data_IF_275304793436
#
_entry.id   IF_275304793436
#
_cell.length_a   1.000
_cell.length_b   1.000
_cell.length_c   1.000
_cell.angle_alpha   90.00
_cell.angle_beta   90.00
_cell.angle_gamma   90.00
#
_symmetry.space_group_name_H-M   'P 1'
#
loop_
_entity.id
_entity.type
_entity.pdbx_description
1 polymer ?
#
# COMPACT_ATOMS: atom_id res chain seq x y z
N UNK A 1 -37.69 2.74 46.98
CA UNK A 1 -37.63 3.64 46.23
C UNK A 1 -37.15 3.30 44.38
N UNK A 2 -37.66 3.04 43.84
CA UNK A 2 -36.76 2.63 42.40
C UNK A 2 -37.42 4.20 41.42
N UNK A 3 -36.03 4.72 41.41
CA UNK A 3 -36.21 5.91 39.88
C UNK A 3 -36.58 5.02 38.76
N UNK A 4 -37.67 5.68 38.41
CA UNK A 4 -38.45 5.42 36.96
C UNK A 4 -37.74 6.26 36.01
N UNK A 5 -36.41 5.79 35.50
CA UNK A 5 -35.88 6.07 33.94
C UNK A 5 -36.91 6.46 33.14
N UNK A 6 -37.08 7.27 32.87
CA UNK A 6 -37.65 8.21 31.88
C UNK A 6 -37.12 7.57 30.65
N UNK A 7 -38.02 7.17 29.53
CA UNK A 7 -37.57 6.88 28.15
C UNK A 7 -36.85 8.00 27.85
N UNK A 8 -37.17 9.25 28.01
CA UNK A 8 -36.08 10.19 27.10
C UNK A 8 -34.96 10.40 27.86
N UNK A 9 -34.90 9.83 28.96
CA UNK A 9 -33.55 9.79 29.54
C UNK A 9 -32.49 8.41 28.67
N UNK A 10 -33.19 7.41 28.88
CA UNK A 10 -32.42 6.05 27.98
C UNK A 10 -32.35 6.08 26.33
N UNK A 11 -32.95 7.05 25.91
CA UNK A 11 -32.83 7.05 24.44
C UNK A 11 -31.83 8.77 24.39
N UNK A 12 -31.97 9.87 25.20
CA UNK A 12 -30.68 10.73 25.03
C UNK A 12 -29.44 9.95 25.29
N UNK A 13 -29.30 9.38 26.05
CA UNK A 13 -27.80 8.72 26.57
C UNK A 13 -27.20 7.53 25.86
N UNK A 14 -28.08 6.72 24.86
CA UNK A 14 -28.20 5.55 23.47
C UNK A 14 -27.20 7.47 23.10
N UNK A 15 -28.46 8.11 22.01
CA UNK A 15 -27.75 9.41 21.41
C UNK A 15 -26.21 10.15 21.57
N UNK A 16 -26.13 9.93 23.27
CA UNK A 16 -24.73 10.39 23.19
C UNK A 16 -23.56 9.41 23.05
N UNK A 17 -24.15 8.30 23.13
CA UNK A 17 -23.08 7.16 22.86
C UNK A 17 -22.65 7.08 21.46
N UNK A 18 -23.79 7.45 20.76
CA UNK A 18 -23.93 7.70 19.18
C UNK A 18 -22.96 8.27 18.61
N UNK A 19 -22.71 9.70 19.22
CA UNK A 19 -22.87 10.61 18.99
C UNK A 19 -20.92 10.39 19.10
N UNK A 20 -20.62 10.04 20.59
CA UNK A 20 -19.03 10.07 20.71
C UNK A 20 -18.35 9.12 19.39
N UNK A 21 -19.25 8.25 19.38
CA UNK A 21 -18.54 7.10 18.19
C UNK A 21 -18.31 7.77 17.04
N UNK A 22 -19.36 8.44 16.37
CA UNK A 22 -19.62 9.20 15.37
C UNK A 22 -17.83 10.29 15.32
N UNK A 23 -17.71 11.14 16.65
CA UNK A 23 -16.55 12.05 16.96
C UNK A 23 -15.54 11.29 16.50
N UNK A 24 -14.94 10.27 16.93
CA UNK A 24 -13.75 9.42 16.98
C UNK A 24 -13.61 9.10 15.09
N UNK A 25 -14.62 8.59 14.90
CA UNK A 25 -14.93 8.36 13.79
C UNK A 25 -14.70 9.19 12.45
N UNK A 26 -14.85 10.11 12.71
CA UNK A 26 -14.92 11.62 11.82
C UNK A 26 -13.49 12.60 11.87
N UNK A 27 -12.81 12.31 13.39
CA UNK A 27 -11.76 12.46 13.21
C UNK A 27 -11.03 11.45 12.28
N UNK A 28 -10.63 10.44 12.12
CA UNK A 28 -10.10 9.47 11.10
C UNK A 28 -10.20 9.60 9.91
N UNK A 29 -11.67 10.02 9.32
CA UNK A 29 -11.85 9.93 8.24
C UNK A 29 -11.24 11.58 7.59
N UNK A 30 -11.80 12.65 8.51
CA UNK A 30 -11.17 13.69 8.27
C UNK A 30 -9.62 13.97 7.88
N UNK A 31 -8.26 13.14 8.63
CA UNK A 31 -7.40 13.14 8.28
C UNK A 31 -7.40 12.20 7.00
N UNK A 32 -7.43 11.09 6.54
CA UNK A 32 -7.66 10.72 5.67
C UNK A 32 -8.18 11.28 4.31
N UNK A 33 -9.05 11.88 4.79
CA UNK A 33 -9.75 12.74 3.43
C UNK A 33 -8.55 14.08 3.13
N UNK A 34 -8.02 14.45 4.22
CA UNK A 34 -6.77 15.55 3.60
C UNK A 34 -5.44 14.73 3.23
N UNK A 35 -5.25 13.64 3.80
CA UNK A 35 -4.23 12.86 2.78
C UNK A 35 -4.22 12.53 1.37
N UNK A 36 -5.53 12.16 1.13
CA UNK A 36 -5.79 11.93 -0.12
C UNK A 36 -5.60 13.39 -1.31
N UNK A 37 -6.29 13.83 -0.39
CA UNK A 37 -6.60 15.02 -1.22
C UNK A 37 -5.11 15.98 -1.19
N UNK A 38 -3.90 15.79 -0.52
CA UNK A 38 -2.63 16.24 -0.18
C UNK A 38 -1.93 15.50 -1.63
N UNK A 39 -1.98 14.00 -1.66
CA UNK A 39 -1.28 13.09 -2.39
C UNK A 39 -2.02 13.32 -3.78
N UNK A 40 -2.68 13.92 -4.19
CA UNK A 40 -3.21 13.69 -5.34
C UNK A 40 -2.80 15.14 -5.95
N UNK A 41 -2.58 16.48 -5.15
CA UNK A 41 -1.95 17.53 -6.00
C UNK A 41 -0.67 17.41 -5.68
N UNK A 42 0.29 16.62 -5.24
CA UNK A 42 1.43 16.36 -5.38
C UNK A 42 2.26 15.39 -5.80
N UNK A 43 2.37 15.37 -7.04
CA UNK A 43 2.97 14.25 -7.43
C UNK A 43 4.42 13.68 -7.00
N UNK A 44 4.52 13.71 -5.70
CA UNK A 44 5.70 13.93 -4.84
C UNK A 44 5.58 12.17 -4.32
N UNK A 45 6.65 11.27 -5.65
CA UNK A 45 6.76 10.00 -5.54
C UNK A 45 7.79 9.27 -4.30
N UNK A 46 7.63 9.95 -2.73
CA UNK A 46 7.96 9.87 -2.01
C UNK A 46 7.46 8.78 -0.58
N UNK A 47 6.15 8.52 -1.05
CA UNK A 47 6.00 7.45 -0.02
C UNK A 47 4.85 6.67 -0.61
N UNK A 48 5.06 5.38 -0.74
CA UNK A 48 4.09 4.34 -1.40
C UNK A 48 2.91 4.25 -0.28
N UNK A 49 2.10 5.24 -0.46
CA UNK A 49 0.53 5.34 0.37
C UNK A 49 -0.04 5.67 -0.97
N UNK A 50 -1.12 4.39 -1.04
CA UNK A 50 -1.84 4.06 -1.93
C UNK A 50 -3.40 4.78 -1.41
N UNK A 51 -3.66 5.86 -2.32
CA UNK A 51 -5.06 6.80 -1.94
C UNK A 51 -6.52 5.64 -1.91
N UNK A 52 -7.36 5.38 -0.58
CA UNK A 52 -8.10 4.87 0.03
C UNK A 52 -9.33 5.32 -1.07
N UNK A 53 -9.37 6.57 -1.99
CA UNK A 53 -10.23 6.30 -3.27
C UNK A 53 -9.74 6.76 -4.21
N UNK A 54 -10.04 6.06 -5.71
CA UNK A 54 -9.35 6.64 -7.01
C UNK A 54 -9.42 7.65 -7.30
N UNK A 55 -10.53 8.42 -6.68
CA UNK A 55 -10.80 10.06 -6.55
C UNK A 55 -10.77 11.24 -5.26
N UNK A 56 -9.72 12.01 -6.14
CA UNK A 56 -9.75 12.95 -5.21
C UNK A 56 -11.20 13.57 -4.72
N UNK A 57 -12.03 13.67 -5.85
CA UNK A 57 -13.50 14.08 -5.43
C UNK A 57 -14.41 13.61 -4.73
N UNK A 58 -14.13 12.29 -4.41
CA UNK A 58 -14.50 11.28 -3.68
C UNK A 58 -14.69 11.15 -1.62
N UNK A 59 -13.14 11.75 -1.92
CA UNK A 59 -12.68 12.36 -0.75
C UNK A 59 -13.08 13.54 -0.48
N UNK A 60 -13.28 14.79 -0.83
CA UNK A 60 -14.03 15.85 -0.81
C UNK A 60 -15.29 15.81 -0.33
N UNK A 61 -16.44 14.94 -1.65
CA UNK A 61 -17.20 14.90 -1.08
C UNK A 61 -17.71 14.13 0.64
N UNK A 62 -16.81 13.02 0.89
CA UNK A 62 -16.66 12.56 2.27
C UNK A 62 -16.64 13.57 3.34
N UNK A 63 -15.11 14.14 2.97
CA UNK A 63 -15.19 15.36 3.86
C UNK A 63 -16.30 16.89 4.24
N UNK A 64 -16.72 16.71 2.91
CA UNK A 64 -17.81 17.74 3.28
C UNK A 64 -19.29 17.25 4.01
N UNK A 65 -19.29 15.75 3.99
CA UNK A 65 -20.78 15.16 4.50
C UNK A 65 -20.14 14.85 6.51
N UNK A 66 -19.14 14.59 6.51
CA UNK A 66 -18.35 14.84 7.63
C UNK A 66 -18.54 16.00 8.25
N UNK A 67 -17.80 17.08 7.71
CA UNK A 67 -18.22 18.67 8.31
C UNK A 67 -19.66 18.92 8.31
N UNK A 68 -20.52 18.64 7.45
CA UNK A 68 -22.38 19.26 7.40
C UNK A 68 -22.94 18.00 8.71
N UNK A 69 -22.66 16.72 8.34
CA UNK A 69 -22.99 16.13 9.91
C UNK A 69 -22.69 16.79 11.35
N UNK A 70 -21.17 17.24 11.36
CA UNK A 70 -20.63 17.79 12.68
C UNK A 70 -21.55 19.18 13.12
N UNK A 71 -21.25 19.95 11.95
CA UNK A 71 -22.13 20.97 12.27
C UNK A 71 -23.84 20.64 12.23
N UNK A 72 -24.58 20.08 12.20
CA UNK A 72 -25.74 19.64 12.18
C UNK A 72 -25.91 19.09 13.91
N UNK A 73 -24.52 18.38 14.52
CA UNK A 73 -24.76 18.09 15.95
C UNK A 73 -24.46 19.24 16.36
N UNK A 74 -23.70 19.89 16.30
CA UNK A 74 -23.41 21.00 17.33
C UNK A 74 -24.60 21.98 17.10
N UNK A 75 -25.15 22.40 16.28
CA UNK A 75 -26.87 23.22 16.25
C UNK A 75 -27.55 22.46 16.94
N UNK A 76 -27.81 21.47 17.19
CA UNK A 76 -28.70 20.28 18.42
C UNK A 76 -28.19 20.05 19.37
N UNK A 77 -27.14 20.29 20.18
CA UNK A 77 -26.18 20.07 21.30
C UNK A 77 -26.81 21.23 21.67
N UNK A 78 -26.53 23.00 20.86
CA UNK A 78 -26.99 24.37 21.56
C UNK A 78 -28.39 24.21 21.80
N UNK A 79 -29.07 23.65 20.77
CA UNK A 79 -30.61 23.63 21.60
C UNK A 79 -31.20 22.89 22.76
N UNK A 80 -29.94 21.73 22.94
CA UNK A 80 -30.88 21.27 24.05
C UNK A 80 -29.11 21.87 25.45
N UNK A 81 -28.56 22.46 25.40
CA UNK A 81 -27.97 23.21 26.15
C UNK A 81 -26.90 21.91 26.71
N UNK A 82 -26.43 21.54 25.63
CA UNK A 82 -25.44 20.31 26.42
C UNK A 82 -23.73 20.68 25.36
N UNK A 83 -23.43 22.02 25.98
CA UNK A 83 -22.33 22.37 25.76
C UNK A 83 -21.13 21.23 25.87
N UNK A 84 -20.60 21.01 27.21
CA UNK A 84 -19.98 20.05 27.87
C UNK A 84 -19.65 18.77 26.70
N UNK A 85 -20.84 18.12 26.11
CA UNK A 85 -20.88 17.30 25.33
C UNK A 85 -20.58 17.61 23.55
N UNK A 86 -20.26 18.82 23.53
CA UNK A 86 -20.02 19.18 22.14
C UNK A 86 -18.03 19.50 22.89
N UNK A 87 -17.65 19.66 23.75
CA UNK A 87 -16.70 20.13 23.97
C UNK A 87 -15.76 18.63 24.00
N UNK A 88 -16.65 17.94 24.86
CA UNK A 88 -16.25 16.14 24.95
C UNK A 88 -16.06 15.19 23.24
N UNK A 89 -16.84 15.64 22.59
CA UNK A 89 -17.00 15.09 20.86
C UNK A 89 -15.68 15.93 20.32
N UNK A 90 -15.27 17.26 20.87
CA UNK A 90 -14.40 17.91 19.79
C UNK A 90 -13.31 17.56 20.18
N UNK A 91 -12.62 17.32 21.72
CA UNK A 91 -11.49 16.78 21.90
C UNK A 91 -11.47 15.52 21.35
N UNK A 92 -12.37 14.77 21.67
CA UNK A 92 -12.26 13.22 21.30
C UNK A 92 -11.94 13.07 19.39
N UNK A 93 -12.29 13.94 18.65
CA UNK A 93 -12.19 14.17 17.35
C UNK A 93 -10.55 14.69 17.24
N UNK A 94 -10.45 15.52 17.68
CA UNK A 94 -8.79 15.75 18.06
C UNK A 94 -7.83 14.45 17.96
N UNK A 95 -8.00 14.11 19.46
CA UNK A 95 -7.23 12.66 20.20
C UNK A 95 -7.30 11.82 18.73
N UNK A 96 -8.62 11.57 18.15
CA UNK A 96 -8.40 10.58 16.88
C UNK A 96 -7.74 11.09 15.60
N UNK A 97 -8.12 12.47 15.22
CA UNK A 97 -7.80 12.95 14.33
C UNK A 97 -5.37 12.83 14.50
N UNK A 98 -4.91 13.09 15.47
CA UNK A 98 -3.81 13.52 16.02
C UNK A 98 -2.75 11.95 16.07
N UNK A 99 -3.60 10.54 16.41
CA UNK A 99 -3.09 9.26 16.72
C UNK A 99 -3.20 8.19 14.96
N UNK A 100 -4.62 9.05 14.63
CA UNK A 100 -5.02 8.33 13.46
C UNK A 100 -3.58 8.20 12.19
N UNK A 101 -2.68 9.28 12.03
CA UNK A 101 -1.31 8.50 11.44
C UNK A 101 -0.37 7.92 12.13
N UNK A 102 -0.67 7.48 13.62
CA UNK A 102 0.35 6.91 13.94
C UNK A 102 -0.30 5.36 14.35
N UNK A 103 -1.33 5.09 14.27
CA UNK A 103 -2.33 3.80 14.22
C UNK A 103 -1.72 2.88 12.43
N UNK A 104 -1.99 4.38 11.86
CA UNK A 104 -1.44 3.91 10.49
C UNK A 104 0.04 3.28 10.06
N UNK A 105 0.90 3.98 10.38
CA UNK A 105 1.93 3.35 10.81
C UNK A 105 2.36 2.18 11.60
N UNK A 106 1.65 1.97 12.58
CA UNK A 106 1.13 0.56 13.24
C UNK A 106 1.11 -0.36 11.85
N UNK A 107 0.36 0.19 11.63
CA UNK A 107 -0.32 -1.27 10.67
C UNK A 107 0.13 -1.39 9.16
N UNK A 108 0.88 -0.60 8.73
CA UNK A 108 1.79 -0.84 8.03
C UNK A 108 3.19 -1.80 8.53
N UNK A 109 3.63 -1.05 9.51
CA UNK A 109 4.87 -2.11 9.90
C UNK A 109 4.05 -3.83 10.27
N UNK A 110 2.93 -3.45 10.74
CA UNK A 110 2.51 -4.83 11.66
C UNK A 110 1.99 -6.15 10.06
N UNK A 111 1.52 -5.16 9.22
CA UNK A 111 1.55 -5.57 7.46
C UNK A 111 2.83 -6.37 6.92
N UNK A 112 3.90 -5.51 7.16
CA UNK A 112 5.27 -5.94 6.41
C UNK A 112 6.10 -7.07 7.16
N UNK A 113 5.53 -6.93 8.79
CA UNK A 113 5.62 -7.88 9.72
C UNK A 113 5.51 -9.63 9.22
N UNK A 114 4.21 -9.55 8.68
CA UNK A 114 3.88 -11.15 8.14
C UNK A 114 4.25 -11.41 7.02
N UNK A 115 4.40 -10.18 6.18
CA UNK A 115 4.89 -10.36 4.90
C UNK A 115 6.14 -10.61 4.42
N UNK A 116 7.18 -10.69 5.19
CA UNK A 116 8.74 -10.67 5.72
C UNK A 116 9.16 -11.73 5.19
N UNK A 117 9.66 -11.64 3.47
CA UNK A 117 10.43 -12.90 2.70
C UNK A 117 12.09 -13.33 3.48
N UNK A 118 12.01 -14.24 3.91
CA UNK A 118 13.69 -14.92 4.55
C UNK A 118 14.58 -15.10 3.40
N UNK A 119 15.74 -14.85 3.84
CA UNK A 119 17.02 -15.11 3.17
C UNK A 119 17.06 -16.77 2.46
N UNK A 120 16.41 -17.47 3.31
CA UNK A 120 16.46 -18.68 3.20
C UNK A 120 14.88 -19.32 1.92
N UNK A 121 13.63 -18.41 2.14
CA UNK A 121 12.93 -19.02 1.25
C UNK A 121 13.02 -17.86 -0.18
N UNK A 122 14.31 -17.01 -0.22
CA UNK A 122 14.47 -16.24 -1.42
C UNK A 122 15.24 -17.44 -2.29
N UNK A 123 16.41 -18.07 -1.40
CA UNK A 123 16.85 -18.73 -1.83
C UNK A 123 15.93 -19.93 -2.80
N UNK A 124 15.14 -20.41 -2.27
CA UNK A 124 13.97 -21.23 -2.98
C UNK A 124 13.62 -20.41 -3.74
N UNK A 125 13.36 -19.38 -4.31
CA UNK A 125 13.31 -18.95 -5.48
C UNK A 125 14.39 -18.81 -6.58
N UNK A 126 14.87 -18.36 -6.50
CA UNK A 126 16.53 -18.20 -7.08
C UNK A 126 17.04 -19.24 -7.53
N UNK A 127 16.92 -20.36 -6.35
CA UNK A 127 16.86 -22.34 -6.92
C UNK A 127 16.04 -22.48 -8.13
N UNK A 128 14.79 -22.09 -8.39
CA UNK A 128 13.76 -22.16 -9.18
C UNK A 128 14.07 -21.87 -10.48
N UNK A 129 14.13 -20.28 -10.44
CA UNK A 129 15.41 -19.38 -11.71
C UNK A 129 16.14 -20.05 -12.35
N UNK A 130 17.12 -20.55 -11.67
CA UNK A 130 18.24 -21.23 -11.64
C UNK A 130 17.91 -22.56 -12.58
N UNK A 131 17.03 -23.11 -12.26
CA UNK A 131 16.30 -24.27 -12.74
C UNK A 131 15.81 -24.51 -14.31
N UNK A 132 15.39 -23.12 -13.92
CA UNK A 132 14.44 -22.74 -15.61
C UNK A 132 15.15 -22.22 -16.42
N UNK A 133 16.67 -21.55 -16.04
CA UNK A 133 17.80 -21.11 -16.80
C UNK A 133 18.04 -22.47 -17.28
N UNK A 134 18.38 -23.30 -16.89
CA UNK A 134 19.08 -24.52 -17.21
C UNK A 134 18.28 -25.54 -17.48
N UNK A 135 17.11 -25.77 -17.86
CA UNK A 135 15.81 -26.64 -18.54
C UNK A 135 15.50 -26.03 -19.76
N UNK A 136 15.66 -24.74 -20.02
CA UNK A 136 15.82 -24.15 -21.15
C UNK A 136 16.75 -23.55 -22.30
N UNK A 137 18.10 -23.83 -21.48
CA UNK A 137 19.28 -23.65 -22.48
C UNK A 137 19.24 -21.95 -22.09
N UNK A 138 18.80 -21.20 -21.29
CA UNK A 138 19.29 -19.51 -21.49
C UNK A 138 20.27 -19.22 -20.81
N UNK A 139 21.55 -19.86 -21.12
CA UNK A 139 22.52 -20.06 -21.05
C UNK A 139 23.74 -18.61 -21.07
N UNK A 140 22.97 -17.37 -21.77
CA UNK A 140 23.43 -16.75 -21.42
C UNK A 140 23.13 -15.56 -20.21
N UNK A 141 22.49 -16.37 -19.25
CA UNK A 141 21.98 -15.48 -17.92
C UNK A 141 22.89 -16.13 -16.73
N UNK A 142 23.12 -15.26 -15.79
CA UNK A 142 23.81 -16.28 -14.28
C UNK A 142 23.11 -15.07 -13.76
N UNK A 143 22.48 -15.89 -12.27
CA UNK A 143 21.82 -14.99 -11.06
C UNK A 143 23.37 -14.55 -10.67
N UNK A 144 23.18 -13.07 -9.59
CA UNK A 144 23.71 -12.79 -9.49
C UNK A 144 23.33 -12.66 -7.74
N UNK A 145 23.79 -13.67 -6.88
CA UNK A 145 23.66 -14.38 -5.52
C UNK A 145 23.70 -13.22 -4.83
N UNK A 146 25.05 -12.51 -4.69
CA UNK A 146 25.09 -11.47 -3.61
C UNK A 146 24.46 -9.92 -3.83
N UNK A 147 24.24 -9.76 -4.91
CA UNK A 147 23.13 -8.82 -4.92
C UNK A 147 21.77 -9.06 -4.67
N UNK A 148 20.74 -10.23 -5.47
CA UNK A 148 20.10 -10.62 -4.83
C UNK A 148 19.98 -10.92 -3.11
N UNK A 149 20.85 -11.04 -2.58
CA UNK A 149 20.65 -11.53 -1.53
C UNK A 149 20.44 -10.09 -0.65
N UNK A 150 21.67 -9.14 -0.82
CA UNK A 150 21.65 -7.95 -0.64
C UNK A 150 20.02 -6.89 -0.52
N UNK A 151 19.46 -6.99 -1.52
CA UNK A 151 18.50 -6.66 -2.01
C UNK A 151 17.39 -7.11 -1.41
N UNK A 152 17.14 -8.44 -1.18
CA UNK A 152 16.43 -9.21 -0.33
C UNK A 152 16.49 -8.76 1.10
N UNK A 153 17.52 -8.24 1.79
CA UNK A 153 17.61 -7.50 2.88
C UNK A 153 16.92 -5.60 3.38
N UNK A 154 17.05 -5.29 1.99
CA UNK A 154 16.71 -4.13 1.74
C UNK A 154 15.13 -3.77 1.56
N UNK A 155 14.65 -4.39 0.31
CA UNK A 155 13.20 -4.93 0.57
C UNK A 155 12.35 -5.75 1.57
N UNK A 156 12.72 -6.67 1.96
CA UNK A 156 12.61 -7.52 3.14
C UNK A 156 10.60 -8.09 2.40
N UNK A 157 10.38 -7.83 1.72
CA UNK A 157 8.47 -8.28 1.56
C UNK A 157 8.54 -8.48 0.02
N UNK A 158 9.73 -8.39 -0.42
CA UNK A 158 9.86 -9.17 -1.76
C UNK A 158 11.25 -9.97 -2.35
N UNK A 159 10.60 -11.26 -2.86
CA UNK A 159 11.60 -11.97 -3.74
C UNK A 159 12.29 -11.55 -4.65
N UNK A 160 13.36 -11.25 -4.52
CA UNK A 160 14.49 -10.80 -5.74
C UNK A 160 15.11 -11.63 -5.96
N UNK A 161 15.36 -11.67 -7.37
CA UNK A 161 16.25 -12.25 -8.56
C UNK A 161 17.09 -11.34 -9.00
N UNK A 162 18.33 -10.98 -9.39
CA UNK A 162 19.59 -9.79 -10.04
C UNK A 162 19.95 -11.60 -11.27
N UNK A 163 19.28 -11.11 -12.19
CA UNK A 163 19.50 -11.52 -13.96
C UNK A 163 20.49 -10.71 -14.60
N UNK A 164 21.72 -11.21 -14.64
CA UNK A 164 23.29 -10.87 -15.11
C UNK A 164 23.09 -11.69 -16.66
N UNK A 165 23.00 -10.67 -17.65
CA UNK A 165 23.34 -11.33 -19.32
C UNK A 165 24.78 -11.35 -19.23
N UNK A 166 25.54 -12.61 -19.63
CA UNK A 166 26.57 -12.53 -19.57
C UNK A 166 27.25 -12.50 -20.85
N UNK A 167 26.63 -12.59 -22.03
CA UNK A 167 27.28 -12.17 -23.53
C UNK A 167 26.74 -10.53 -23.72
N UNK A 168 27.67 -10.16 -24.54
CA UNK A 168 27.30 -8.62 -24.58
C UNK A 168 26.02 -8.77 -26.05
N UNK A 169 24.90 -7.53 -25.53
CA UNK A 169 23.58 -7.72 -26.50
C UNK A 169 22.50 -7.08 -25.85
N UNK A 170 21.65 -6.38 -26.43
CA UNK A 170 20.34 -6.13 -25.97
C UNK A 170 19.58 -7.05 -25.54
N UNK A 171 19.19 -6.72 -24.39
CA UNK A 171 18.28 -7.35 -23.03
C UNK A 171 17.16 -7.54 -24.21
N UNK A 172 16.26 -8.72 -24.54
CA UNK A 172 15.34 -8.99 -26.09
C UNK A 172 14.31 -8.99 -24.88
N UNK A 173 12.97 -8.49 -25.31
CA UNK A 173 11.28 -8.56 -24.69
C UNK A 173 11.19 -10.36 -24.88
N UNK A 174 11.59 -11.06 -25.65
CA UNK A 174 11.20 -12.72 -25.13
C UNK A 174 12.07 -13.21 -23.91
N UNK A 175 13.36 -12.43 -23.97
CA UNK A 175 14.48 -13.29 -22.73
C UNK A 175 13.14 -12.76 -21.23
N UNK A 176 13.06 -11.50 -21.17
CA UNK A 176 11.88 -10.90 -20.40
C UNK A 176 10.78 -11.63 -20.17
N UNK A 177 9.87 -11.39 -20.97
CA UNK A 177 8.56 -12.38 -20.86
C UNK A 177 9.31 -13.88 -20.77
N UNK A 178 9.57 -14.82 -21.15
CA UNK A 178 10.09 -15.93 -20.33
C UNK A 178 10.35 -15.89 -18.30
N UNK A 179 11.21 -14.72 -17.94
CA UNK A 179 11.17 -15.13 -16.54
C UNK A 179 10.53 -14.44 -16.14
N UNK A 180 9.62 -13.75 -16.47
CA UNK A 180 8.25 -13.20 -16.15
C UNK A 180 7.51 -14.34 -15.97
N UNK A 181 7.07 -15.63 -16.88
CA UNK A 181 6.59 -16.64 -16.76
C UNK A 181 7.13 -17.16 -15.89
N UNK A 182 8.29 -17.65 -15.56
CA UNK A 182 9.04 -18.39 -14.65
C UNK A 182 9.15 -17.66 -13.66
N UNK A 183 8.82 -16.18 -13.26
CA UNK A 183 8.82 -16.20 -11.91
C UNK A 183 7.21 -15.99 -11.59
N UNK A 184 6.46 -16.38 -12.02
CA UNK A 184 4.81 -16.46 -11.60
C UNK A 184 4.59 -17.31 -10.96
N UNK A 185 4.30 -17.58 -9.82
CA UNK A 185 3.88 -18.52 -8.88
C UNK A 185 3.11 -18.21 -7.55
N UNK A 186 2.38 -18.73 -7.77
CA UNK A 186 1.04 -18.79 -6.23
C UNK A 186 2.58 -18.81 -4.63
N UNK A 187 3.13 -19.26 -4.88
CA UNK A 187 4.04 -19.57 -3.90
C UNK A 187 5.53 -18.60 -3.42
N UNK A 188 5.37 -17.75 -4.58
CA UNK A 188 6.23 -16.37 -4.66
C UNK A 188 5.49 -15.38 -5.06
N UNK A 189 4.71 -14.51 -3.91
CA UNK A 189 3.57 -13.60 -4.63
C UNK A 189 3.98 -12.18 -5.01
N UNK A 190 4.98 -11.78 -4.30
CA UNK A 190 5.79 -10.29 -4.66
C UNK A 190 7.38 -10.77 -5.33
N UNK A 191 7.30 -10.42 -6.25
CA UNK A 191 8.97 -10.45 -6.86
C UNK A 191 9.58 -9.35 -7.86
N UNK A 192 10.48 -8.90 -6.93
CA UNK A 192 11.78 -8.00 -7.79
C UNK A 192 12.49 -8.51 -8.81
N UNK A 193 12.10 -8.57 -10.49
CA UNK A 193 13.14 -8.95 -11.15
C UNK A 193 13.78 -7.80 -11.94
N UNK A 194 15.65 -8.05 -11.66
CA UNK A 194 16.33 -7.13 -12.08
C UNK A 194 16.97 -7.86 -13.40
N UNK A 195 17.13 -7.23 -14.46
CA UNK A 195 17.84 -7.54 -15.14
C UNK A 195 19.22 -6.78 -15.64
N UNK A 196 20.58 -6.86 -15.88
CA UNK A 196 21.99 -5.83 -15.87
C UNK A 196 22.56 -6.91 -17.16
N UNK A 197 22.79 -6.04 -17.89
CA UNK A 197 23.91 -6.69 -18.96
C UNK A 197 25.22 -6.44 -18.77
N UNK A 198 26.28 -7.01 -18.26
CA UNK A 198 27.52 -6.68 -17.85
C UNK A 198 28.23 -5.87 -18.60
N UNK A 199 27.99 -5.73 -19.89
CA UNK A 199 28.89 -5.47 -21.18
C UNK A 199 27.93 -3.27 -21.27
N UNK A 200 27.02 -3.06 -20.57
CA UNK A 200 26.16 -2.24 -20.97
C UNK A 200 25.69 -1.77 -19.62
N UNK A 201 25.72 -0.19 -18.97
CA UNK A 201 24.86 0.52 -17.66
C UNK A 201 23.67 -0.02 -17.81
N UNK A 202 22.41 -0.47 -18.70
CA UNK A 202 21.67 -0.83 -18.62
C UNK A 202 20.93 -1.60 -18.02
N UNK A 203 19.71 -1.46 -16.98
CA UNK A 203 19.37 -2.63 -16.59
C UNK A 203 17.91 -1.86 -16.60
N UNK A 204 16.97 -3.11 -15.98
CA UNK A 204 15.46 -2.93 -15.91
C UNK A 204 15.10 -3.75 -15.17
N UNK A 205 14.17 -3.33 -14.50
CA UNK A 205 13.71 -3.23 -13.50
C UNK A 205 12.19 -3.75 -13.50
N UNK A 206 11.61 -5.09 -12.70
CA UNK A 206 9.92 -5.64 -13.11
C UNK A 206 9.87 -5.88 -11.87
N UNK A 207 9.50 -5.44 -10.96
CA UNK A 207 7.92 -5.48 -9.67
C UNK A 207 6.47 -6.61 -10.55
N UNK A 208 6.52 -7.61 -9.93
CA UNK A 208 5.23 -8.56 -9.94
C UNK A 208 4.45 -8.86 -9.04
N UNK A 209 3.36 -8.85 -8.78
CA UNK A 209 2.63 -9.30 -7.95
C UNK A 209 1.79 -10.37 -8.50
N UNK A 210 1.65 -11.83 -7.73
CA UNK A 210 0.93 -13.07 -8.40
C UNK A 210 -0.44 -12.88 -8.91
N UNK A 211 -0.90 -12.29 -8.23
CA UNK A 211 -2.64 -11.72 -8.09
C UNK A 211 -2.73 -10.57 -9.31
N UNK A 212 -2.01 -9.58 -9.49
CA UNK A 212 -2.07 -8.23 -10.19
C UNK A 212 -1.37 -7.76 -10.83
N UNK A 213 -0.47 -9.21 -11.58
CA UNK A 213 0.25 -9.01 -12.45
C UNK A 213 1.65 -8.32 -12.20
N UNK A 214 2.12 -7.56 -13.08
CA UNK A 214 3.20 -6.53 -13.15
C UNK A 214 2.89 -5.19 -12.42
N UNK A 215 3.28 -4.88 -11.44
CA UNK A 215 2.92 -3.21 -10.69
C UNK A 215 3.68 -2.55 -11.29
N UNK A 216 4.89 -2.65 -11.38
CA UNK A 216 6.10 -1.88 -11.68
C UNK A 216 7.00 -1.95 -12.79
N UNK A 217 7.12 -1.59 -13.94
CA UNK A 217 8.30 -1.39 -14.69
C UNK A 217 9.47 -0.48 -14.82
N UNK A 218 10.57 -0.35 -14.91
CA UNK A 218 11.58 0.50 -15.37
C UNK A 218 13.01 0.37 -15.66
N UNK A 219 13.30 1.09 -16.85
CA UNK A 219 13.00 2.03 -16.98
C UNK A 219 11.59 2.22 -17.88
N UNK A 220 10.83 3.23 -18.24
CA UNK A 220 9.56 3.26 -18.52
C UNK A 220 10.02 3.16 -20.57
N UNK A 221 10.87 3.48 -20.93
CA UNK A 221 11.20 3.74 -22.33
C UNK A 221 11.22 2.15 -22.85
N UNK A 222 12.30 1.13 -22.05
CA UNK A 222 12.44 0.48 -22.06
C UNK A 222 10.91 -0.80 -21.80
N UNK A 223 10.43 -0.64 -21.30
CA UNK A 223 8.99 -1.12 -20.93
C UNK A 223 8.04 -1.17 -21.64
N UNK A 224 7.80 0.43 -22.53
CA UNK A 224 6.43 0.25 -23.45
C UNK A 224 7.42 -0.73 -24.79
N UNK A 225 8.44 -0.47 -25.05
CA UNK A 225 9.93 -1.19 -26.20
C UNK A 225 9.00 -2.27 -26.01
N UNK A 226 9.54 -3.17 -24.56
CA UNK A 226 8.62 -4.54 -24.33
C UNK A 226 6.75 -4.73 -24.61
N UNK A 227 6.13 -3.77 -25.03
CA UNK A 227 4.90 -4.03 -24.27
C UNK A 227 4.40 -4.35 -23.09
N UNK A 228 5.43 -3.99 -22.06
CA UNK A 228 4.90 -4.52 -20.68
C UNK A 228 4.33 -3.14 -20.15
N UNK A 229 2.80 -3.72 -19.73
CA UNK A 229 1.45 -2.70 -18.91
C UNK A 229 2.18 -3.40 -17.82
N UNK A 230 1.75 -2.35 -17.20
CA UNK A 230 1.21 -2.14 -15.54
C UNK A 230 -0.61 -2.99 -15.61
N UNK A 231 -0.63 -3.48 -14.79
CA UNK A 231 -2.12 -4.57 -14.70
C UNK A 231 -1.93 -5.78 -16.08
N UNK A 232 -0.83 -5.98 -16.05
CA UNK A 232 -1.62 -7.45 -17.11
C UNK A 232 -0.60 -8.45 -16.34
#
# INVERSE_FOLDING_TARGET
MKKIVSRRSILFFLFSIIFLIFCAFAGVEIWWSLLNIALSTDKVGIINFEPQYDHPDISLCILLAVVLCYVLFVIFLIKIKKQNLMFIGFIISLVFFFNAPRAMVLKFNVENYFHKVSIESNFKFIDKIQTEINNRHISSYLIDFKASKERVKEFKTRYVVVLVKDIEGVITKDEVLFFLDAAKDKKFKNVDLLFYDKAKADSITIDMDYKNGITYCSPNDKCEDFGIKEDE
#
